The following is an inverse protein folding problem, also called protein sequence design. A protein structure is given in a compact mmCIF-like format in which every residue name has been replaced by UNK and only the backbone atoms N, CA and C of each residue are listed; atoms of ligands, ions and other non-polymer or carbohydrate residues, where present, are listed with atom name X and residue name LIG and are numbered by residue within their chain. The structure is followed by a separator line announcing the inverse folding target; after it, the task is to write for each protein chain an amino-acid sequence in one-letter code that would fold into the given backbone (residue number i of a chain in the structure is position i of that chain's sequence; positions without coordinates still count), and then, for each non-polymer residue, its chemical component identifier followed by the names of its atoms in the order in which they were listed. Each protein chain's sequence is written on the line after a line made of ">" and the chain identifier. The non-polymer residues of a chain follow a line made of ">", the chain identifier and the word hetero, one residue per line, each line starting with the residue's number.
data_IF_443678059772
#
_entry.id   IF_443678059772
#
_cell.length_a   1.000
_cell.length_b   1.000
_cell.length_c   1.000
_cell.angle_alpha   90.00
_cell.angle_beta   90.00
_cell.angle_gamma   90.00
#
_symmetry.space_group_name_H-M   'P 1'
#
loop_
_entity.id
_entity.type
_entity.pdbx_description
1 polymer ?
#
# COMPACT_ATOMS: atom_id res chain seq x y z
N UNK A 1 -9.75 -17.33 -37.65
CA UNK A 1 -9.22 -16.27 -37.26
C UNK A 1 -9.11 -16.32 -35.91
N UNK A 2 -7.69 -15.90 -35.48
CA UNK A 2 -7.66 -16.53 -34.22
C UNK A 2 -7.35 -14.50 -33.16
N UNK A 3 -8.42 -14.20 -32.99
CA UNK A 3 -8.83 -12.85 -32.56
C UNK A 3 -7.09 -12.19 -31.96
N UNK A 4 -6.26 -11.24 -32.71
CA UNK A 4 -5.34 -10.73 -32.06
C UNK A 4 -5.78 -9.86 -31.17
N UNK A 5 -5.90 -10.56 -29.67
CA UNK A 5 -6.30 -9.87 -28.30
C UNK A 5 -4.88 -8.75 -28.24
N UNK A 6 -5.18 -7.30 -28.02
CA UNK A 6 -4.35 -6.27 -27.74
C UNK A 6 -3.97 -6.82 -27.05
N UNK A 7 -2.36 -6.74 -26.77
CA UNK A 7 -1.94 -7.02 -25.18
C UNK A 7 -1.81 -5.91 -24.59
N UNK A 8 -2.50 -6.18 -23.71
CA UNK A 8 -3.04 -4.78 -22.70
C UNK A 8 -2.25 -4.47 -21.79
N UNK A 9 -1.41 -3.62 -21.40
CA UNK A 9 -0.82 -3.41 -20.27
C UNK A 9 -1.50 -4.16 -18.93
N UNK A 10 -0.86 -4.96 -17.98
CA UNK A 10 -1.27 -5.43 -16.89
C UNK A 10 -1.71 -4.06 -15.67
N UNK A 11 -0.92 -3.14 -15.84
CA UNK A 11 -0.76 -1.77 -15.40
C UNK A 11 -2.20 -0.87 -15.24
N UNK A 12 -2.52 -1.18 -16.64
CA UNK A 12 -3.61 -0.05 -17.15
C UNK A 12 -4.44 0.44 -16.40
N UNK A 13 -5.25 -0.38 -15.63
CA UNK A 13 -6.09 -0.28 -14.80
C UNK A 13 -6.15 0.47 -13.61
N UNK A 14 -4.72 0.85 -13.03
CA UNK A 14 -4.21 0.81 -12.27
C UNK A 14 -3.97 2.49 -11.81
N UNK A 15 -4.01 3.39 -10.67
CA UNK A 15 -4.00 4.31 -10.84
C UNK A 15 -3.67 4.84 -9.82
N UNK A 16 -2.71 6.51 -9.57
CA UNK A 16 -2.18 7.04 -8.77
C UNK A 16 -3.61 7.50 -7.86
N UNK A 17 -4.32 8.02 -8.05
CA UNK A 17 -5.16 8.63 -7.73
C UNK A 17 -6.59 7.39 -7.06
N UNK A 18 -5.90 6.35 -7.03
CA UNK A 18 -7.30 5.15 -6.88
C UNK A 18 -6.08 4.40 -5.73
N UNK A 19 -4.93 4.27 -5.88
CA UNK A 19 -3.97 3.93 -4.81
C UNK A 19 -4.30 4.72 -3.58
N UNK A 20 -4.08 6.36 -3.73
CA UNK A 20 -4.22 7.03 -2.69
C UNK A 20 -5.89 6.89 -1.93
N UNK A 21 -6.86 7.03 -2.64
CA UNK A 21 -8.24 6.41 -2.04
C UNK A 21 -8.14 5.09 -1.33
N UNK A 22 -7.49 3.87 -2.23
CA UNK A 22 -8.42 2.42 -1.83
C UNK A 22 -6.61 1.87 -1.69
N UNK A 23 -5.73 2.36 -0.80
CA UNK A 23 -4.75 2.24 -0.66
C UNK A 23 -4.69 0.55 0.16
N UNK A 24 -5.51 0.12 0.38
CA UNK A 24 -5.85 -1.44 1.24
C UNK A 24 -5.91 -2.43 0.24
N UNK A 25 -6.71 -2.32 -1.11
CA UNK A 25 -7.05 -2.69 -2.30
C UNK A 25 -5.68 -3.01 -3.09
N UNK A 26 -4.82 -2.27 -3.27
CA UNK A 26 -3.50 -1.97 -3.76
C UNK A 26 -2.78 -2.58 -2.65
N UNK A 27 -2.84 -2.60 -1.58
CA UNK A 27 -1.79 -3.22 -0.47
C UNK A 27 -1.71 -5.13 -0.80
N UNK A 28 -2.68 -5.40 -1.04
CA UNK A 28 -2.62 -6.55 -1.14
C UNK A 28 -2.54 -7.27 -2.74
N UNK A 29 -2.76 -6.75 -3.57
CA UNK A 29 -2.28 -6.56 -4.72
C UNK A 29 -0.84 -6.16 -5.09
N UNK A 30 -0.29 -5.54 -4.40
CA UNK A 30 1.24 -5.51 -4.51
C UNK A 30 2.36 -5.88 -3.57
N UNK A 31 1.90 -6.90 -2.71
CA UNK A 31 2.13 -7.85 -1.85
C UNK A 31 1.75 -9.68 -1.96
N UNK A 32 1.21 -9.79 -2.91
CA UNK A 32 0.92 -11.29 -3.23
C UNK A 32 1.68 -11.15 -4.27
N UNK A 33 2.64 -11.99 -4.15
CA UNK A 33 3.81 -12.60 -5.33
C UNK A 33 2.18 -13.64 -6.88
N UNK A 34 1.26 -13.89 -6.19
CA UNK A 34 0.71 -14.56 -7.36
C UNK A 34 -0.54 -13.37 -7.89
N UNK A 35 -0.72 -12.20 -7.43
CA UNK A 35 -1.54 -11.23 -7.32
C UNK A 35 -1.08 -10.12 -8.10
N UNK A 36 0.11 -10.20 -7.80
CA UNK A 36 1.41 -9.02 -8.92
C UNK A 36 1.54 -8.97 -10.43
N UNK A 37 0.84 -7.92 -10.79
CA UNK A 37 1.04 -7.43 -12.20
C UNK A 37 2.44 -7.57 -12.70
N UNK A 38 3.16 -8.48 -12.93
CA UNK A 38 4.60 -8.44 -13.95
C UNK A 38 4.91 -7.61 -14.86
N UNK A 39 5.45 -6.65 -14.71
CA UNK A 39 5.69 -5.73 -16.43
C UNK A 39 6.38 -6.66 -17.34
N UNK A 40 6.03 -6.36 -18.67
CA UNK A 40 5.82 -7.07 -20.09
C UNK A 40 6.65 -6.33 -20.97
N UNK A 41 8.11 -6.73 -21.11
CA UNK A 41 8.68 -5.59 -22.15
C UNK A 41 8.49 -5.29 -23.25
N UNK A 42 7.52 -5.46 -24.05
CA UNK A 42 6.68 -5.12 -25.27
C UNK A 42 5.82 -3.76 -24.89
N UNK A 43 5.02 -4.03 -23.86
CA UNK A 43 3.96 -3.67 -23.52
C UNK A 43 3.91 -2.35 -22.13
N UNK A 44 4.60 -1.99 -21.44
CA UNK A 44 4.57 -1.08 -20.13
C UNK A 44 5.82 -0.35 -20.76
N UNK A 45 5.64 0.84 -21.08
CA UNK A 45 5.75 2.32 -21.30
C UNK A 45 7.03 2.47 -19.96
N UNK A 46 7.88 3.41 -20.30
CA UNK A 46 8.82 3.93 -18.87
C UNK A 46 7.71 4.81 -18.04
N UNK A 47 6.62 5.73 -18.68
CA UNK A 47 5.84 6.00 -18.08
C UNK A 47 4.89 4.89 -17.19
N UNK A 48 4.22 3.65 -17.51
CA UNK A 48 3.79 2.94 -16.78
C UNK A 48 4.49 2.56 -15.63
N UNK A 49 6.18 2.60 -15.62
CA UNK A 49 7.03 1.80 -14.39
C UNK A 49 7.13 2.95 -13.50
N UNK A 50 6.95 4.39 -14.32
CA UNK A 50 6.88 5.55 -13.35
C UNK A 50 6.06 5.63 -12.41
N UNK A 51 4.78 5.42 -13.26
CA UNK A 51 3.51 5.38 -12.27
C UNK A 51 3.40 3.99 -11.23
N UNK A 52 3.58 2.75 -11.53
CA UNK A 52 3.87 2.45 -10.63
C UNK A 52 4.83 2.22 -9.34
N UNK A 53 5.91 2.96 -9.80
CA UNK A 53 6.82 3.47 -8.47
C UNK A 53 6.37 4.17 -7.82
N UNK A 54 5.19 5.30 -8.13
CA UNK A 54 4.43 6.18 -7.06
C UNK A 54 3.46 5.68 -6.71
N UNK A 55 3.06 4.69 -7.26
CA UNK A 55 2.05 3.54 -6.51
C UNK A 55 2.44 2.83 -5.39
N UNK A 56 3.93 2.02 -5.78
CA UNK A 56 3.96 1.58 -4.55
C UNK A 56 4.77 1.85 -3.40
N UNK A 57 5.14 3.05 -3.51
CA UNK A 57 5.59 4.49 -2.63
C UNK A 57 4.86 4.83 -2.00
N UNK A 58 3.15 4.96 -2.68
CA UNK A 58 2.34 5.36 -1.58
C UNK A 58 1.76 4.64 -0.61
N UNK A 59 1.80 2.98 -1.03
CA UNK A 59 1.20 1.95 -0.95
C UNK A 59 2.09 1.88 0.79
N UNK A 60 3.03 1.53 0.41
CA UNK A 60 4.20 1.33 1.53
C UNK A 60 4.21 2.20 2.11
N UNK A 61 4.40 3.37 2.14
CA UNK A 61 4.42 4.61 3.05
C UNK A 61 3.17 4.34 4.06
N UNK A 62 1.81 4.51 3.04
CA UNK A 62 0.56 4.26 4.14
C UNK A 62 0.73 3.07 5.20
N UNK A 63 1.26 2.09 4.88
CA UNK A 63 1.15 1.02 5.12
C UNK A 63 2.31 1.12 6.66
N UNK A 64 3.23 1.46 6.29
CA UNK A 64 4.23 2.14 7.05
C UNK A 64 3.65 3.02 8.46
N UNK A 65 3.17 3.78 8.00
CA UNK A 65 2.31 5.10 8.65
C UNK A 65 1.42 4.12 9.59
N UNK A 66 0.34 4.09 8.77
CA UNK A 66 -0.55 2.81 9.88
C UNK A 66 -0.07 1.75 10.64
N UNK A 67 0.99 1.09 10.42
CA UNK A 67 1.50 0.21 11.56
C UNK A 67 2.17 0.75 12.22
N UNK A 68 3.32 1.19 12.57
CA UNK A 68 3.74 2.50 13.37
C UNK A 68 2.76 3.22 14.40
N UNK A 69 1.76 3.81 13.73
CA UNK A 69 0.52 4.64 14.12
C UNK A 69 0.32 3.17 15.25
N UNK A 70 -0.51 1.95 14.50
CA UNK A 70 -0.79 1.24 15.69
C UNK A 70 0.12 0.73 16.70
N UNK A 71 1.73 0.43 16.39
CA UNK A 71 2.61 0.08 17.88
C UNK A 71 2.44 1.69 18.75
N UNK A 72 2.50 2.32 18.46
CA UNK A 72 2.57 3.60 19.69
C UNK A 72 1.05 3.11 20.29
N UNK A 73 -0.16 3.53 19.25
CA UNK A 73 -1.32 3.43 20.42
C UNK A 73 -0.93 1.56 20.91
N UNK A 74 -0.50 0.60 20.51
CA UNK A 74 -0.16 -0.46 21.60
C UNK A 74 0.65 -0.43 22.81
N UNK A 75 1.40 0.46 22.72
CA UNK A 75 2.61 0.88 23.82
C UNK A 75 1.53 1.98 24.90
N UNK A 76 0.66 2.75 24.85
CA UNK A 76 -0.40 3.34 25.45
C UNK A 76 -1.25 2.35 26.30
N UNK A 77 -2.17 1.58 25.40
CA UNK A 77 -2.93 0.30 26.24
C UNK A 77 -1.79 -0.49 26.94
N UNK A 78 -0.55 -1.07 26.54
CA UNK A 78 0.04 -2.02 27.68
C UNK A 78 1.04 -1.12 28.20
N UNK A 79 0.83 0.27 28.85
CA UNK A 79 1.84 1.16 29.59
C UNK A 79 3.03 1.13 29.55
N UNK A 80 3.14 1.52 28.76
CA UNK A 80 4.77 2.10 27.53
C UNK A 80 4.55 2.76 26.75
N UNK A 81 3.36 3.85 27.79
CA UNK A 81 3.61 5.33 27.01
C UNK A 81 5.29 6.04 26.75
N UNK A 82 4.90 6.69 26.11
CA UNK A 82 6.25 7.62 25.79
C UNK A 82 7.10 7.93 27.30
N UNK A 83 6.11 8.09 28.33
CA UNK A 83 6.44 8.68 29.85
C UNK A 83 6.58 7.73 30.53
N UNK A 84 6.37 5.88 30.20
CA UNK A 84 6.10 4.98 31.46
C UNK A 84 4.39 5.11 31.88
N UNK A 85 3.74 6.11 31.63
CA UNK A 85 2.19 5.65 32.03
C UNK A 85 1.64 4.78 31.84
N UNK A 86 0.57 3.93 32.46
CA UNK A 86 -0.64 3.28 31.67
C UNK A 86 -2.20 3.52 31.42
N UNK A 87 -2.57 3.28 30.63
CA UNK A 87 -4.09 3.57 30.22
C UNK A 87 -4.81 3.77 31.47
N UNK A 88 -4.48 3.10 32.22
CA UNK A 88 -5.82 3.93 33.38
C UNK A 88 -5.07 5.01 34.21
N UNK A 89 -3.72 5.45 34.08
CA UNK A 89 -3.35 6.47 34.75
C UNK A 89 -3.86 8.08 33.43
N UNK A 90 -3.87 7.76 32.28
CA UNK A 90 -4.49 8.78 31.61
C UNK A 90 -5.62 9.06 31.77
N UNK A 91 -6.83 7.78 31.86
CA UNK A 91 -8.27 8.61 32.05
C UNK A 91 -8.67 9.00 33.36
N UNK A 92 -7.97 8.77 33.88
CA UNK A 92 -8.02 9.53 35.59
C UNK A 92 -7.97 11.20 35.78
N UNK A 93 -7.45 11.96 34.50
CA UNK A 93 -7.19 13.66 34.80
C UNK A 93 -7.94 13.98 33.63
#
# INVERSE_FOLDING_TARGET
>A
MKERTSVECPHLDLSVEEAEENSSKYLWLLTDPDEFPMFKPSVCTADCKEKMVKIIDIILFKHYKFSRDYFEDCKMVFGQGADGMSLGEYIMY
#
